data_IF_425816648255
#
_entry.id   IF_425816648255
#
_cell.length_a   1.000
_cell.length_b   1.000
_cell.length_c   1.000
_cell.angle_alpha   90.00
_cell.angle_beta   90.00
_cell.angle_gamma   90.00
#
_symmetry.space_group_name_H-M   'P 1'
#
loop_
_entity.id
_entity.type
_entity.pdbx_description
1 polymer ?
#
# COMPACT_ATOMS: atom_id res chain seq x y z
N UNK A 1 -36.18 -19.37 -0.12
CA UNK A 1 -35.09 -19.25 0.69
C UNK A 1 -33.70 -18.00 0.05
N UNK A 2 -34.22 -17.09 0.18
CA UNK A 2 -32.90 -16.07 -0.64
C UNK A 2 -32.00 -15.89 0.09
N UNK A 3 -30.85 -16.43 -0.60
CA UNK A 3 -29.57 -15.99 -0.30
C UNK A 3 -29.28 -14.80 -0.25
N UNK A 4 -29.68 -14.31 0.54
CA UNK A 4 -28.85 -12.94 0.72
C UNK A 4 -27.22 -12.64 0.63
N UNK A 5 -26.99 -12.24 -0.66
CA UNK A 5 -25.41 -12.13 -0.82
C UNK A 5 -24.88 -11.03 -0.41
N UNK A 6 -24.31 -10.78 1.02
CA UNK A 6 -24.30 -9.28 1.46
C UNK A 6 -23.15 -8.89 0.44
N UNK A 7 -23.25 -8.21 0.25
CA UNK A 7 -22.13 -7.08 -0.36
C UNK A 7 -21.02 -6.86 0.22
N UNK A 8 -19.96 -7.51 0.03
CA UNK A 8 -18.61 -7.08 0.70
C UNK A 8 -18.41 -5.76 0.47
N UNK A 9 -18.89 -4.59 1.62
CA UNK A 9 -18.88 -2.72 1.18
C UNK A 9 -17.50 -2.73 1.82
N UNK A 10 -16.17 -3.56 1.53
CA UNK A 10 -14.52 -3.54 2.29
C UNK A 10 -14.61 -1.91 2.04
N UNK A 11 -15.30 -1.33 3.20
CA UNK A 11 -14.54 0.24 3.97
C UNK A 11 -14.12 -0.15 4.76
N UNK A 12 -12.67 -0.32 5.02
CA UNK A 12 -11.68 -0.37 5.94
C UNK A 12 -10.20 -0.50 5.71
N UNK A 13 -9.24 0.10 5.92
CA UNK A 13 -8.47 -0.52 5.39
C UNK A 13 -7.42 -1.34 6.08
N UNK A 14 -7.25 -2.49 4.86
CA UNK A 14 -6.66 -3.76 5.52
C UNK A 14 -5.55 -3.61 5.95
N UNK A 15 -5.15 -3.61 7.07
CA UNK A 15 -3.67 -3.39 7.38
C UNK A 15 -2.88 -4.90 6.55
N UNK A 16 -1.94 -4.13 5.66
CA UNK A 16 -0.88 -5.54 5.56
C UNK A 16 0.05 -5.81 6.52
N UNK A 17 0.08 -6.63 6.76
CA UNK A 17 1.39 -7.03 7.76
C UNK A 17 2.93 -7.37 6.67
N UNK A 18 3.79 -6.37 6.31
CA UNK A 18 5.02 -6.86 5.62
C UNK A 18 5.79 -7.52 5.93
N UNK A 19 6.13 -8.05 7.59
CA UNK A 19 6.88 -8.80 8.06
C UNK A 19 6.83 -10.46 7.57
N UNK A 20 5.22 -10.26 8.06
CA UNK A 20 4.09 -11.70 7.01
C UNK A 20 4.33 -12.19 5.69
N UNK A 21 4.57 -10.83 5.22
CA UNK A 21 4.73 -10.68 3.53
C UNK A 21 6.17 -11.53 3.45
N UNK A 22 7.38 -10.73 4.02
CA UNK A 22 8.54 -11.17 3.69
C UNK A 22 8.78 -12.85 4.74
N UNK A 23 8.05 -13.13 5.40
CA UNK A 23 8.63 -14.42 6.19
C UNK A 23 8.05 -15.79 5.45
N UNK A 24 6.96 -15.17 4.52
CA UNK A 24 5.99 -16.18 4.01
C UNK A 24 6.88 -16.08 2.42
N UNK A 25 7.77 -15.81 2.30
CA UNK A 25 8.57 -15.49 0.92
C UNK A 25 7.86 -14.75 -0.24
N UNK A 26 6.97 -13.61 0.18
CA UNK A 26 5.98 -12.86 -1.21
C UNK A 26 7.60 -11.49 -1.25
N UNK A 27 7.51 -11.87 -2.56
CA UNK A 27 8.59 -10.20 -3.00
C UNK A 27 8.23 -9.73 -3.47
N UNK A 28 6.61 -9.11 -3.33
CA UNK A 28 6.31 -8.05 -3.92
C UNK A 28 4.72 -7.87 -3.37
N UNK A 29 4.61 -6.60 -3.16
CA UNK A 29 3.29 -6.23 -3.06
C UNK A 29 2.73 -5.15 -3.50
N UNK A 30 1.20 -5.01 -4.21
CA UNK A 30 0.78 -4.18 -5.19
C UNK A 30 -0.67 -3.88 -4.45
N UNK A 31 -0.70 -2.57 -3.85
CA UNK A 31 -1.73 -1.70 -3.78
C UNK A 31 -2.11 -0.88 -4.32
N UNK A 32 -4.01 -1.38 -4.99
CA UNK A 32 -4.76 -0.30 -5.82
C UNK A 32 -5.54 0.26 -5.07
N UNK A 33 -5.41 1.96 -5.40
CA UNK A 33 -5.83 2.42 -4.93
C UNK A 33 -7.43 2.76 -5.56
N UNK A 34 -8.66 1.94 -5.55
CA UNK A 34 -10.26 2.19 -5.90
C UNK A 34 -10.83 3.40 -5.67
N UNK A 35 -10.28 3.97 -4.81
CA UNK A 35 -10.87 5.13 -4.14
C UNK A 35 -10.51 6.04 -3.45
N UNK A 36 -10.43 7.41 -4.11
CA UNK A 36 -9.69 8.67 -3.00
C UNK A 36 -10.11 9.76 -3.40
N UNK A 37 -10.96 9.62 -2.01
CA UNK A 37 -11.66 10.88 -1.73
C UNK A 37 -11.19 12.33 -1.72
N UNK A 38 -9.91 12.20 -1.17
CA UNK A 38 -8.64 13.22 -0.60
C UNK A 38 -7.34 12.61 -1.56
N UNK A 39 -6.81 14.06 -1.59
CA UNK A 39 -5.10 13.76 -1.57
C UNK A 39 -4.48 12.93 -0.67
N UNK A 40 -4.82 11.91 -0.71
CA UNK A 40 -3.96 10.99 0.32
C UNK A 40 -2.54 11.23 -0.08
N UNK A 41 -1.46 11.57 1.22
CA UNK A 41 -0.15 11.25 0.82
C UNK A 41 0.54 10.35 0.91
N UNK A 42 1.26 9.73 -0.29
CA UNK A 42 1.64 8.24 -0.02
C UNK A 42 2.26 7.58 1.27
N UNK A 43 3.28 8.55 1.61
CA UNK A 43 4.01 8.44 3.37
C UNK A 43 2.64 8.42 4.08
N UNK A 44 2.05 8.98 4.19
CA UNK A 44 1.19 8.72 5.20
C UNK A 44 -0.26 7.18 4.91
N UNK A 45 -0.39 7.38 4.03
CA UNK A 45 -1.47 6.24 3.74
C UNK A 45 -0.25 4.93 4.02
N UNK A 46 0.98 4.97 3.62
CA UNK A 46 1.65 3.74 3.62
C UNK A 46 1.61 3.14 5.10
N UNK A 47 1.93 4.42 5.88
CA UNK A 47 1.89 4.37 7.27
C UNK A 47 0.83 3.89 8.30
N UNK A 48 -0.41 4.29 7.55
CA UNK A 48 -1.92 3.59 7.90
C UNK A 48 -2.23 2.64 7.76
N UNK A 49 -1.75 2.02 6.81
CA UNK A 49 -1.75 0.62 6.35
C UNK A 49 -0.78 -0.69 6.18
N UNK A 50 0.47 -0.19 6.62
CA UNK A 50 1.57 -1.33 6.46
C UNK A 50 1.91 -1.58 7.75
N UNK A 51 1.62 -2.73 8.37
CA UNK A 51 2.07 -3.14 9.86
C UNK A 51 3.79 -3.55 9.45
N UNK A 52 4.53 -3.44 10.24
CA UNK A 52 5.92 -3.52 10.46
C UNK A 52 6.93 -2.53 10.11
N UNK A 53 6.58 -1.47 8.89
CA UNK A 53 7.28 -0.22 8.81
C UNK A 53 7.05 0.51 9.31
N UNK A 54 8.37 1.49 10.25
CA UNK A 54 7.93 3.10 10.43
C UNK A 54 7.80 3.70 9.22
N UNK A 55 6.83 5.05 9.76
CA UNK A 55 7.18 6.25 8.77
C UNK A 55 8.06 6.46 7.99
N UNK A 56 9.54 6.80 8.85
CA UNK A 56 10.87 6.97 8.71
C UNK A 56 11.36 5.31 7.32
N UNK A 57 11.15 4.24 7.53
CA UNK A 57 11.40 3.55 6.94
C UNK A 57 10.77 3.87 5.17
N UNK A 58 9.45 3.64 5.57
CA UNK A 58 8.43 4.11 4.01
C UNK A 58 9.36 5.24 3.64
N UNK A 59 9.70 6.56 4.24
CA UNK A 59 10.21 7.40 3.21
C UNK A 59 11.39 6.98 2.50
N UNK A 60 12.01 6.55 3.55
CA UNK A 60 13.73 5.54 2.87
C UNK A 60 13.14 5.03 1.70
N UNK A 61 12.50 3.78 1.83
CA UNK A 61 12.04 2.84 0.63
C UNK A 61 11.46 3.67 -0.09
N UNK A 62 10.77 4.78 -0.47
CA UNK A 62 9.83 5.60 -1.42
C UNK A 62 11.07 6.05 -2.14
N UNK A 63 12.29 7.04 -1.11
CA UNK A 63 13.83 7.32 -2.27
C UNK A 63 14.64 6.26 -2.30
N UNK A 64 14.31 4.87 -2.15
CA UNK A 64 15.50 4.26 -2.86
C UNK A 64 14.46 3.26 -4.19
N UNK A 65 13.63 3.64 -3.99
CA UNK A 65 12.84 3.09 -5.01
C UNK A 65 12.21 1.64 -4.89
N UNK A 66 12.35 1.35 -3.32
CA UNK A 66 11.52 -0.22 -3.74
C UNK A 66 10.30 0.07 -3.05
N UNK A 67 9.53 1.59 -3.43
CA UNK A 67 8.50 1.22 -2.74
C UNK A 67 7.87 2.43 -4.49
N UNK A 68 7.36 2.08 -5.26
CA UNK A 68 7.00 2.98 -6.59
C UNK A 68 5.31 3.29 -6.88
N UNK A 69 5.13 4.19 -7.29
CA UNK A 69 3.63 4.61 -7.87
C UNK A 69 3.42 4.37 -9.40
N UNK A 70 2.87 3.36 -9.63
CA UNK A 70 2.64 3.45 -11.10
C UNK A 70 3.67 2.97 -11.86
N UNK A 71 4.58 2.16 -11.09
CA UNK A 71 5.96 1.19 -11.63
C UNK A 71 6.87 2.63 -11.83
N UNK A 72 6.90 3.78 -11.53
CA UNK A 72 7.85 5.11 -11.00
C UNK A 72 8.03 5.36 -9.64
N UNK A 73 9.32 5.79 -9.56
CA UNK A 73 10.04 6.24 -8.25
C UNK A 73 9.35 6.96 -8.03
N UNK A 74 8.86 7.78 -6.88
CA UNK A 74 8.22 9.19 -6.35
C UNK A 74 8.46 9.58 -5.49
N UNK A 75 7.94 10.77 -4.85
CA UNK A 75 8.53 11.05 -3.56
C UNK A 75 7.43 10.62 -2.11
N UNK A 76 8.05 10.82 -1.11
CA UNK A 76 7.22 10.26 -0.17
C UNK A 76 6.21 10.96 0.30
N UNK A 77 5.81 12.47 -0.17
CA UNK A 77 5.00 13.13 -0.08
C UNK A 77 3.85 13.39 -1.29
N UNK A 78 4.13 12.32 -2.41
CA UNK A 78 3.21 12.85 -3.53
C UNK A 78 1.94 12.24 -3.42
N UNK A 79 0.65 12.75 -3.73
CA UNK A 79 -0.90 12.33 -3.90
C UNK A 79 -0.98 10.90 -4.74
N UNK A 80 -1.34 10.61 -3.71
CA UNK A 80 -2.31 8.80 -4.74
C UNK A 80 -3.29 9.41 -4.64
N UNK A 81 -4.37 9.11 -6.55
CA UNK A 81 -4.80 9.10 -6.74
C UNK A 81 -6.08 7.90 -6.81
N UNK A 82 -6.97 7.93 -6.60
CA UNK A 82 -8.12 7.09 -7.61
C UNK A 82 -7.19 6.42 -8.65
N UNK A 83 -7.42 5.11 -9.35
CA UNK A 83 -6.60 4.24 -10.02
C UNK A 83 -5.18 4.16 -10.23
N UNK A 84 -4.41 5.11 -9.01
CA UNK A 84 -3.09 4.36 -8.57
C UNK A 84 -2.68 2.53 -8.47
N UNK A 85 -1.69 2.46 -8.82
CA UNK A 85 -0.94 1.34 -7.82
C UNK A 85 -0.09 1.73 -7.69
N UNK A 86 0.08 1.35 -6.11
CA UNK A 86 1.52 1.33 -5.00
C UNK A 86 2.03 -0.40 -5.39
N UNK A 87 3.16 0.15 -5.64
CA UNK A 87 3.94 -1.46 -6.00
C UNK A 87 5.53 -1.43 -4.64
N UNK A 88 5.91 -2.39 -3.91
CA UNK A 88 6.33 -2.78 -2.94
C UNK A 88 7.18 -3.31 -3.41
N UNK A 89 8.55 -3.51 -3.36
CA UNK A 89 9.50 -4.69 -3.15
C UNK A 89 10.06 -5.33 -2.32
N UNK A 90 9.81 -6.38 -1.30
CA UNK A 90 10.76 -6.78 -0.78
C UNK A 90 11.10 -7.87 -0.71
N UNK A 91 11.66 -8.06 -1.68
CA UNK A 91 12.84 -9.48 -2.19
C UNK A 91 14.21 -8.66 -1.96
N UNK A 92 13.96 -7.24 -1.96
CA UNK A 92 15.12 -6.05 -2.08
C UNK A 92 15.75 -5.94 -0.45
N UNK A 93 15.08 -6.48 -0.02
CA UNK A 93 15.12 -5.69 2.15
C UNK A 93 15.91 -6.91 2.91
#
# INVERSE_FOLDING_TARGET
MLEEELPIETTGPESINIIDCQTSGIKEVKIFIEHADIRYRMDKLLAGQLVGWSRTQIVQYIKSGLIRLNDRSTKPGTAVCTNDCIRILLDSL
#
